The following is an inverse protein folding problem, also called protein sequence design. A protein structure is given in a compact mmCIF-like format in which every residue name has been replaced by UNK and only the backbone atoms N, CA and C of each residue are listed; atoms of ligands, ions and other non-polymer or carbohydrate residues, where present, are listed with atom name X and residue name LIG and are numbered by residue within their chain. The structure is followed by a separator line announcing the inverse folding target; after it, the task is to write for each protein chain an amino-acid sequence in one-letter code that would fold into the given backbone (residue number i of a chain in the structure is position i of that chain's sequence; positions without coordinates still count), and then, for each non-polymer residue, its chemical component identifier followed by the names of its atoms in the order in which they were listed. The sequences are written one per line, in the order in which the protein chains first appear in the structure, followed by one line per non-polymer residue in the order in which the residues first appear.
data_IF_084317901820
#
_entry.id   IF_084317901820
#
_cell.length_a   1.000
_cell.length_b   1.000
_cell.length_c   1.000
_cell.angle_alpha   90.00
_cell.angle_beta   90.00
_cell.angle_gamma   90.00
#
_symmetry.space_group_name_H-M   'P 1'
#
loop_
_entity.id
_entity.type
_entity.pdbx_description
1 polymer ?
#
# COMPACT_ATOMS: atom_id res chain seq x y z
N UNK A 1 -26.00 70.62 40.21
CA UNK A 1 -25.49 69.07 39.45
C UNK A 1 -24.13 69.23 39.95
N UNK A 2 -23.40 68.41 40.68
CA UNK A 2 -22.76 67.92 41.32
C UNK A 2 -21.67 67.23 39.84
N UNK A 3 -19.91 67.51 39.89
CA UNK A 3 -18.86 67.53 38.98
C UNK A 3 -18.81 65.76 38.81
N UNK A 4 -19.04 65.33 40.05
CA UNK A 4 -18.89 63.54 40.72
C UNK A 4 -20.29 62.82 39.74
N UNK A 5 -21.29 63.29 40.01
CA UNK A 5 -22.76 62.64 38.92
C UNK A 5 -22.24 63.15 37.82
N UNK A 6 -21.63 63.64 37.05
CA UNK A 6 -21.21 63.42 35.60
C UNK A 6 -20.39 62.42 35.52
N UNK A 7 -19.45 62.59 36.62
CA UNK A 7 -18.17 61.25 36.22
C UNK A 7 -19.00 59.69 36.68
N UNK A 8 -19.99 59.85 37.64
CA UNK A 8 -20.06 58.59 37.78
C UNK A 8 -21.57 58.06 36.18
N UNK A 9 -21.98 58.76 35.78
CA UNK A 9 -22.81 58.81 34.11
C UNK A 9 -21.63 58.35 33.05
N UNK A 10 -20.52 58.50 32.98
CA UNK A 10 -19.26 58.49 32.08
C UNK A 10 -18.52 57.18 32.27
N UNK A 11 -18.45 56.58 33.64
CA UNK A 11 -17.92 55.33 34.11
C UNK A 11 -18.96 54.05 33.69
N UNK A 12 -19.19 53.89 32.43
CA UNK A 12 -20.12 52.34 32.23
C UNK A 12 -19.05 51.49 33.09
N UNK A 13 -19.58 50.15 34.14
CA UNK A 13 -18.94 49.47 34.86
C UNK A 13 -17.81 48.49 33.73
N UNK A 14 -16.77 48.61 33.71
CA UNK A 14 -15.68 47.79 33.48
C UNK A 14 -16.24 46.03 33.36
N UNK A 15 -16.54 45.64 31.73
CA UNK A 15 -16.96 44.03 32.20
C UNK A 15 -15.86 43.31 32.44
N UNK A 16 -16.43 42.47 33.12
CA UNK A 16 -15.41 41.16 34.08
C UNK A 16 -15.23 40.86 32.52
N UNK A 17 -13.51 39.92 33.36
CA UNK A 17 -12.96 39.27 32.30
C UNK A 17 -13.51 38.03 32.32
N UNK A 18 -13.32 37.34 30.83
CA UNK A 18 -14.41 35.83 30.59
C UNK A 18 -13.69 34.94 31.71
N UNK A 19 -14.66 34.03 32.28
CA UNK A 19 -14.25 33.19 33.40
C UNK A 19 -12.95 32.23 32.61
N UNK A 20 -13.48 31.78 31.24
CA UNK A 20 -12.70 30.54 30.67
C UNK A 20 -12.57 31.28 29.09
N UNK A 21 -11.25 30.32 28.28
CA UNK A 21 -11.18 30.61 27.25
C UNK A 21 -12.46 30.20 26.50
N UNK A 22 -13.26 30.59 25.94
CA UNK A 22 -14.16 30.63 24.62
C UNK A 22 -13.25 29.97 23.40
N UNK A 23 -13.68 29.78 22.68
CA UNK A 23 -13.24 29.59 21.38
C UNK A 23 -13.17 30.79 20.82
N UNK A 24 -12.29 31.07 20.30
CA UNK A 24 -11.51 32.64 19.98
C UNK A 24 -11.98 32.64 18.39
N UNK A 25 -13.23 32.81 17.87
CA UNK A 25 -13.65 32.86 16.62
C UNK A 25 -13.31 33.81 15.92
N UNK A 26 -13.37 35.11 16.51
CA UNK A 26 -12.68 36.02 15.97
C UNK A 26 -11.27 36.99 16.93
N UNK A 27 -9.89 36.77 16.34
CA UNK A 27 -8.74 37.03 16.72
C UNK A 27 -8.51 38.94 16.51
N UNK A 28 -8.69 39.39 17.82
CA UNK A 28 -8.57 40.85 17.36
C UNK A 28 -7.98 41.59 18.80
N UNK A 29 -7.71 42.92 18.31
CA UNK A 29 -6.61 43.26 19.47
C UNK A 29 -7.35 43.39 20.43
N UNK A 30 -8.19 43.90 20.52
CA UNK A 30 -9.07 43.56 22.11
C UNK A 30 -8.58 41.84 22.70
N UNK A 31 -8.52 41.57 22.21
CA UNK A 31 -8.86 39.75 22.39
C UNK A 31 -7.62 39.22 22.77
N UNK A 32 -6.65 39.84 22.06
CA UNK A 32 -4.79 39.24 21.87
C UNK A 32 -4.75 40.40 23.71
N UNK A 33 -5.04 41.76 23.64
CA UNK A 33 -4.41 42.34 24.91
C UNK A 33 -5.31 41.66 26.31
N UNK A 34 -6.43 41.49 26.06
CA UNK A 34 -7.17 41.04 27.14
C UNK A 34 -6.12 39.31 27.75
N UNK A 35 -6.32 38.43 26.47
CA UNK A 35 -5.92 37.29 26.61
C UNK A 35 -4.03 37.01 27.16
N UNK A 36 -3.21 38.24 26.95
CA UNK A 36 -2.09 38.61 27.36
C UNK A 36 -2.14 39.06 28.42
N UNK A 37 -2.89 40.13 29.01
CA UNK A 37 -3.25 40.84 30.46
C UNK A 37 -3.79 39.65 31.48
N UNK A 38 -4.26 38.79 31.22
CA UNK A 38 -4.94 37.61 31.72
C UNK A 38 -3.65 36.93 32.15
N UNK A 39 -2.57 36.43 31.56
CA UNK A 39 -1.52 35.40 31.75
C UNK A 39 -0.25 36.14 32.02
N UNK A 40 0.08 37.74 31.41
CA UNK A 40 1.30 38.13 31.95
C UNK A 40 1.46 39.51 32.64
N UNK A 41 2.32 40.10 33.24
CA UNK A 41 2.26 40.93 34.23
C UNK A 41 2.48 42.06 33.13
N UNK A 42 1.16 42.96 32.89
CA UNK A 42 1.33 44.18 31.86
C UNK A 42 2.29 45.70 31.90
N UNK A 43 3.21 44.91 33.02
CA UNK A 43 4.58 45.89 33.46
C UNK A 43 5.39 45.66 32.75
N UNK A 44 5.42 43.91 32.37
CA UNK A 44 6.55 43.27 31.64
C UNK A 44 7.25 44.00 30.44
N UNK A 45 8.10 44.48 30.15
CA UNK A 45 8.28 44.54 28.75
C UNK A 45 8.13 43.47 27.40
N UNK A 46 8.18 42.26 28.13
CA UNK A 46 7.99 40.81 27.09
C UNK A 46 6.42 40.69 26.83
N UNK A 47 5.72 41.22 27.33
CA UNK A 47 4.18 41.28 26.95
C UNK A 47 3.87 42.15 26.37
N UNK A 48 4.66 43.26 25.97
CA UNK A 48 4.21 44.36 24.74
C UNK A 48 4.50 44.15 23.84
N UNK A 49 6.30 43.37 23.76
CA UNK A 49 6.72 42.46 22.61
C UNK A 49 5.91 41.23 22.09
N UNK A 50 5.04 40.60 22.99
CA UNK A 50 4.01 39.57 22.81
C UNK A 50 3.09 40.35 21.85
N UNK A 51 2.31 41.48 22.67
CA UNK A 51 1.28 41.75 22.04
C UNK A 51 1.18 42.39 20.46
N UNK A 52 2.60 42.81 20.27
CA UNK A 52 3.00 43.76 19.30
C UNK A 52 3.16 42.29 17.93
N UNK A 53 4.02 41.54 18.47
CA UNK A 53 4.46 40.11 17.26
C UNK A 53 3.05 39.49 17.53
N UNK A 54 2.13 39.47 17.77
CA UNK A 54 0.91 38.65 17.65
C UNK A 54 -0.05 39.43 16.58
N UNK A 55 -0.16 40.74 16.98
CA UNK A 55 -0.80 42.10 16.41
C UNK A 55 -0.14 42.12 14.89
N UNK A 56 1.10 42.30 14.77
CA UNK A 56 1.72 42.40 13.48
C UNK A 56 1.24 40.80 12.39
N UNK A 57 1.44 39.65 13.45
CA UNK A 57 0.89 38.36 12.39
C UNK A 57 -0.10 38.16 12.05
N UNK A 58 -1.20 39.10 12.91
CA UNK A 58 -2.82 39.19 12.77
C UNK A 58 -2.31 40.24 11.26
N UNK A 59 -2.27 40.92 11.31
CA UNK A 59 -2.20 42.28 10.25
C UNK A 59 -1.66 41.32 8.94
N UNK A 60 -0.63 40.24 9.39
CA UNK A 60 -0.25 39.34 8.08
C UNK A 60 -0.83 38.40 7.23
N UNK A 61 -1.48 38.00 8.25
CA UNK A 61 -2.61 36.62 8.18
C UNK A 61 -3.77 37.56 7.11
N UNK A 62 -4.51 38.47 7.72
CA UNK A 62 -5.69 39.82 7.40
C UNK A 62 -5.42 40.03 5.84
N UNK A 63 -4.07 40.21 5.52
CA UNK A 63 -3.42 40.82 4.17
C UNK A 63 -3.40 40.10 2.99
N UNK A 64 -2.60 38.36 3.60
CA UNK A 64 -2.55 37.21 2.83
C UNK A 64 -3.86 36.62 2.48
N UNK A 65 -5.04 36.62 3.36
CA UNK A 65 -6.43 36.33 2.91
C UNK A 65 -6.61 37.48 1.87
N UNK A 66 -6.64 38.64 1.96
CA UNK A 66 -7.22 39.39 1.24
C UNK A 66 -6.64 39.35 -0.49
N UNK A 67 -4.96 39.23 0.18
CA UNK A 67 -4.01 38.88 -1.51
C UNK A 67 -4.77 37.12 -2.29
N UNK A 68 -5.28 36.67 -1.16
CA UNK A 68 -5.66 35.22 -1.79
C UNK A 68 -6.83 35.13 -2.25
N UNK A 69 -8.04 36.25 -1.83
CA UNK A 69 -9.28 36.46 -2.13
C UNK A 69 -9.14 37.17 -3.23
N UNK A 70 -8.02 38.02 -3.63
CA UNK A 70 -7.85 39.35 -4.55
C UNK A 70 -7.26 38.07 -6.38
N UNK A 71 -6.37 37.41 -5.76
CA UNK A 71 -5.93 36.08 -6.74
C UNK A 71 -6.94 35.58 -7.01
N UNK A 72 -8.22 34.90 -6.39
CA UNK A 72 -9.17 33.85 -6.35
C UNK A 72 -9.70 34.72 -7.77
N UNK A 73 -10.26 36.26 -7.22
CA UNK A 73 -11.14 36.88 -7.72
C UNK A 73 -10.50 37.29 -9.43
N UNK A 74 -9.31 37.44 -9.54
CA UNK A 74 -8.26 38.22 -10.51
C UNK A 74 -8.71 36.19 -11.40
N UNK A 75 -8.60 35.17 -11.29
CA UNK A 75 -8.62 34.39 -11.64
C UNK A 75 -9.72 33.82 -11.89
N UNK A 76 -10.91 34.36 -11.40
CA UNK A 76 -12.34 34.02 -11.84
C UNK A 76 -12.91 34.88 -13.11
N UNK A 77 -12.13 36.29 -12.59
CA UNK A 77 -11.98 37.32 -13.76
C UNK A 77 -11.29 36.62 -15.25
N UNK A 78 -10.32 36.59 -15.49
CA UNK A 78 -9.64 35.32 -16.48
C UNK A 78 -10.16 34.27 -16.52
N UNK A 79 -10.81 33.64 -16.15
CA UNK A 79 -11.93 32.29 -16.29
C UNK A 79 -13.13 32.93 -16.85
N UNK A 80 -13.83 34.08 -17.41
CA UNK A 80 -14.59 34.78 -17.82
C UNK A 80 -14.81 34.09 -19.22
N UNK A 81 -15.85 33.42 -19.86
CA UNK A 81 -16.05 33.13 -21.37
C UNK A 81 -15.82 33.75 -22.01
N UNK A 82 -15.28 35.25 -22.53
CA UNK A 82 -15.51 36.05 -22.86
C UNK A 82 -14.34 36.43 -23.33
N UNK A 83 -12.98 35.96 -22.47
CA UNK A 83 -11.53 36.39 -22.76
C UNK A 83 -11.07 35.16 -23.70
N UNK A 84 -11.87 34.24 -23.90
CA UNK A 84 -11.66 32.95 -24.66
C UNK A 84 -12.36 33.46 -26.48
N UNK A 85 -11.52 33.53 -27.60
CA UNK A 85 -11.63 34.29 -28.65
C UNK A 85 -12.65 32.98 -29.34
N UNK A 86 -13.70 33.60 -29.76
CA UNK A 86 -14.47 32.73 -30.55
C UNK A 86 -14.59 31.97 -31.36
N UNK A 87 -12.94 32.44 -32.04
CA UNK A 87 -12.35 31.21 -33.01
C UNK A 87 -11.81 29.91 -31.75
N UNK A 88 -11.35 29.86 -30.84
CA UNK A 88 -11.22 28.70 -29.87
C UNK A 88 -12.57 27.78 -29.52
N UNK A 89 -13.85 28.29 -29.62
CA UNK A 89 -14.77 27.45 -29.36
C UNK A 89 -15.32 26.82 -30.33
N UNK A 90 -15.74 25.37 -30.06
CA UNK A 90 -16.36 24.76 -31.16
C UNK A 90 -17.19 24.54 -31.62
N UNK A 91 -17.42 25.64 -32.25
CA UNK A 91 -19.05 26.22 -32.80
C UNK A 91 -19.25 25.26 -34.35
N UNK A 92 -20.11 24.65 -33.78
CA UNK A 92 -20.23 23.68 -35.05
C UNK A 92 -21.29 24.26 -36.14
N UNK A 93 -20.84 24.34 -36.83
CA UNK A 93 -21.23 25.06 -38.67
C UNK A 93 -22.22 23.87 -39.33
N UNK A 94 -23.47 24.63 -39.10
CA UNK A 94 -24.33 24.02 -40.54
C UNK A 94 -24.05 23.41 -41.44
N UNK A 95 -23.84 22.64 -41.77
CA UNK A 95 -23.19 22.13 -43.61
C UNK A 95 -24.65 22.84 -44.73
N UNK A 96 -26.09 23.16 -44.12
CA UNK A 96 -26.75 23.51 -45.15
C UNK A 96 -27.13 24.99 -45.42
N UNK A 97 -25.62 26.10 -45.06
CA UNK A 97 -25.86 27.36 -45.40
C UNK A 97 -24.95 27.46 -46.49
N UNK A 98 -25.15 27.43 -47.31
CA UNK A 98 -24.54 28.13 -48.80
C UNK A 98 -23.88 29.47 -48.41
N UNK A 99 -23.99 30.58 -47.69
CA UNK A 99 -23.16 31.74 -47.77
C UNK A 99 -22.22 31.45 -47.11
N UNK A 100 -21.14 32.58 -47.74
CA UNK A 100 -19.82 32.12 -47.49
C UNK A 100 -19.19 32.73 -46.04
N UNK A 101 -20.18 34.06 -45.89
CA UNK A 101 -20.33 34.77 -44.41
C UNK A 101 -21.20 33.94 -43.02
N UNK A 102 -20.11 33.48 -42.32
CA UNK A 102 -20.71 32.55 -40.87
C UNK A 102 -21.41 33.41 -39.85
N UNK A 103 -22.37 33.93 -39.59
CA UNK A 103 -23.06 34.32 -38.20
C UNK A 103 -23.10 33.58 -37.06
N UNK A 104 -22.21 34.47 -36.15
CA UNK A 104 -22.26 33.24 -34.89
C UNK A 104 -23.52 34.25 -34.29
N UNK A 105 -24.67 33.31 -34.12
CA UNK A 105 -25.31 33.89 -32.95
C UNK A 105 -25.16 33.66 -31.85
N UNK A 106 -25.43 34.75 -30.29
CA UNK A 106 -24.97 33.88 -29.30
C UNK A 106 -25.77 33.17 -28.31
N UNK A 107 -26.14 32.60 -29.25
CA UNK A 107 -26.96 31.18 -28.56
C UNK A 107 -26.21 30.08 -28.79
N UNK A 108 -25.48 29.75 -29.85
CA UNK A 108 -24.32 28.79 -30.81
C UNK A 108 -23.19 29.24 -29.40
N UNK A 109 -22.54 30.78 -29.31
CA UNK A 109 -21.32 30.84 -28.38
C UNK A 109 -21.74 30.18 -27.44
N UNK A 110 -22.62 30.24 -26.85
CA UNK A 110 -23.44 30.00 -25.24
C UNK A 110 -23.28 28.22 -24.94
N UNK A 111 -23.59 27.93 -26.46
CA UNK A 111 -23.89 26.09 -26.41
C UNK A 111 -22.57 25.83 -26.76
N UNK A 112 -21.91 26.08 -27.38
CA UNK A 112 -20.08 25.93 -27.99
C UNK A 112 -19.53 26.28 -26.53
N UNK A 113 -19.59 27.00 -25.55
CA UNK A 113 -18.75 26.93 -24.13
C UNK A 113 -19.39 25.81 -23.24
N UNK A 114 -20.91 25.68 -23.15
CA UNK A 114 -21.66 24.71 -22.21
C UNK A 114 -20.54 23.54 -22.36
N UNK A 115 -20.24 22.99 -24.02
CA UNK A 115 -20.06 21.38 -24.36
C UNK A 115 -18.63 21.63 -24.05
N UNK A 116 -18.01 22.77 -24.05
CA UNK A 116 -16.47 22.95 -23.30
C UNK A 116 -16.50 22.60 -22.11
N UNK A 117 -17.58 22.73 -21.10
CA UNK A 117 -17.70 23.00 -19.35
C UNK A 117 -17.42 21.39 -19.40
N UNK A 118 -18.60 21.20 -20.02
CA UNK A 118 -18.68 19.26 -19.78
C UNK A 118 -17.40 18.71 -20.27
N UNK A 119 -16.54 18.99 -21.51
CA UNK A 119 -15.77 18.22 -21.78
C UNK A 119 -14.38 18.11 -20.85
N UNK A 120 -14.26 19.82 -20.51
CA UNK A 120 -12.93 19.65 -18.93
C UNK A 120 -13.89 18.76 -18.22
N UNK A 121 -14.87 18.78 -17.59
CA UNK A 121 -15.56 17.92 -16.29
C UNK A 121 -14.84 16.31 -16.97
N UNK A 122 -15.39 16.41 -18.11
CA UNK A 122 -14.64 14.93 -18.71
C UNK A 122 -13.94 14.61 -18.35
N UNK A 123 -12.39 15.54 -18.68
CA UNK A 123 -11.29 15.01 -18.89
C UNK A 123 -10.97 15.26 -18.03
N UNK A 124 -11.39 16.23 -16.29
CA UNK A 124 -11.34 15.66 -15.19
C UNK A 124 -11.22 14.69 -14.52
N UNK A 125 -12.28 14.11 -14.85
CA UNK A 125 -12.71 12.74 -14.46
C UNK A 125 -11.98 11.70 -15.02
N UNK A 126 -11.55 11.69 -15.89
CA UNK A 126 -10.79 10.56 -16.78
C UNK A 126 -9.31 10.97 -15.82
N UNK A 127 -9.01 11.90 -15.76
CA UNK A 127 -7.82 12.68 -14.53
C UNK A 127 -7.65 11.70 -13.34
N UNK A 128 -8.63 11.99 -13.00
CA UNK A 128 -9.01 11.36 -11.52
C UNK A 128 -9.29 9.76 -11.71
N UNK A 129 -9.79 9.30 -12.61
CA UNK A 129 -9.83 7.57 -12.42
C UNK A 129 -8.37 6.95 -12.92
N UNK A 130 -7.56 7.83 -13.87
CA UNK A 130 -6.18 7.45 -14.00
C UNK A 130 -5.26 7.39 -13.17
N UNK A 131 -5.73 8.14 -11.86
CA UNK A 131 -4.82 8.25 -10.42
C UNK A 131 -5.24 6.94 -10.14
N UNK A 132 -7.03 7.30 -9.48
CA UNK A 132 -7.28 6.17 -8.74
C UNK A 132 -6.98 4.71 -9.25
N UNK A 133 -7.01 4.20 -10.37
CA UNK A 133 -6.08 3.06 -11.30
C UNK A 133 -5.07 3.21 -11.16
N UNK A 134 -4.05 3.79 -10.95
CA UNK A 134 -2.51 3.47 -10.84
C UNK A 134 -2.29 3.25 -9.23
N UNK A 135 -3.01 4.10 -8.58
CA UNK A 135 -2.71 3.69 -6.46
C UNK A 135 -3.70 2.12 -6.64
N UNK A 136 -4.44 2.04 -6.85
CA UNK A 136 -5.15 0.38 -6.91
C UNK A 136 -4.06 -0.13 -7.25
N UNK A 137 -3.29 -0.03 -8.70
CA UNK A 137 -2.14 -1.52 -9.18
C UNK A 137 -1.10 -0.96 -8.44
N UNK A 138 -0.70 -0.17 -7.70
CA UNK A 138 0.36 0.36 -6.50
C UNK A 138 0.18 -0.51 -4.99
N UNK A 139 -1.52 -0.42 -4.76
CA UNK A 139 -1.68 -1.02 -3.84
C UNK A 139 -1.97 -2.97 -3.88
N UNK A 140 -2.65 -3.03 -5.10
CA UNK A 140 -2.33 -4.38 -5.52
C UNK A 140 -1.09 -5.15 -5.90
N UNK A 141 0.16 -4.28 -5.92
CA UNK A 141 1.66 -5.22 -6.31
C UNK A 141 2.15 -5.02 -4.65
N UNK A 142 1.66 -4.05 -3.94
CA UNK A 142 2.25 -3.88 -2.26
C UNK A 142 1.76 -5.22 -1.71
N UNK A 143 0.63 -5.59 -2.01
CA UNK A 143 -0.13 -6.33 -1.24
C UNK A 143 1.19 -7.80 -2.13
N UNK A 144 0.81 -8.20 -3.33
CA UNK A 144 1.64 -9.14 -4.12
C UNK A 144 2.92 -9.57 -3.42
N UNK A 145 4.01 -8.20 -2.84
CA UNK A 145 4.90 -8.18 -3.03
C UNK A 145 5.49 -8.21 -1.08
N UNK A 146 4.36 -8.47 0.07
CA UNK A 146 4.12 -8.99 1.40
C UNK A 146 3.48 -10.17 1.15
N UNK A 147 2.23 -10.92 0.56
CA UNK A 147 2.49 -12.35 0.12
C UNK A 147 3.59 -12.74 -0.43
N UNK A 148 4.59 -12.80 -1.00
CA UNK A 148 5.62 -13.35 -1.49
C UNK A 148 6.78 -13.05 -0.02
N UNK A 149 6.67 -11.92 0.28
CA UNK A 149 7.82 -11.73 1.68
C UNK A 149 7.38 -13.06 2.84
N UNK A 150 6.41 -12.85 3.24
CA UNK A 150 5.41 -14.06 4.02
C UNK A 150 5.81 -15.76 3.61
N UNK A 151 5.83 -15.36 2.46
CA UNK A 151 5.95 -16.86 1.77
C UNK A 151 6.98 -17.42 1.74
N UNK A 152 8.13 -16.44 1.40
CA UNK A 152 9.82 -16.69 1.45
C UNK A 152 10.47 -16.92 3.15
N UNK A 153 9.50 -16.24 4.06
CA UNK A 153 9.92 -15.82 5.64
C UNK A 153 9.16 -17.98 5.81
N UNK A 154 8.53 -18.17 5.45
CA UNK A 154 7.83 -19.60 5.77
C UNK A 154 8.98 -20.42 5.07
N UNK A 155 8.93 -20.68 3.97
CA UNK A 155 10.22 -21.50 3.17
C UNK A 155 11.31 -21.68 3.68
N UNK A 156 11.90 -20.45 4.90
CA UNK A 156 13.11 -19.86 5.45
C UNK A 156 12.84 -21.13 6.69
N UNK A 157 11.69 -20.89 7.59
CA UNK A 157 12.04 -21.64 8.83
C UNK A 157 11.14 -23.10 8.27
N UNK A 158 10.44 -23.37 7.37
CA UNK A 158 10.51 -24.95 6.80
C UNK A 158 11.81 -25.50 6.34
N UNK A 159 13.02 -24.82 6.02
CA UNK A 159 13.72 -25.42 5.71
C UNK A 159 15.36 -25.79 7.12
N UNK A 160 15.07 -24.31 8.05
CA UNK A 160 15.57 -24.67 9.47
C UNK A 160 15.38 -25.69 9.94
N UNK A 161 13.85 -25.85 10.17
CA UNK A 161 13.27 -26.62 10.85
C UNK A 161 14.08 -28.64 10.07
N UNK A 162 13.66 -28.67 8.46
CA UNK A 162 13.89 -29.67 8.11
C UNK A 162 15.87 -29.81 8.41
N UNK A 163 16.40 -28.88 8.11
CA UNK A 163 18.09 -29.30 8.91
C UNK A 163 18.40 -29.36 10.23
N UNK A 164 17.63 -28.26 11.24
CA UNK A 164 17.45 -28.80 12.38
C UNK A 164 16.94 -30.45 12.85
N UNK A 165 16.02 -30.81 12.03
CA UNK A 165 15.55 -32.25 12.07
C UNK A 165 16.80 -33.51 11.44
N UNK A 166 17.53 -32.90 10.45
CA UNK A 166 18.43 -33.97 10.04
C UNK A 166 19.61 -33.48 10.62
N UNK A 167 19.93 -32.60 11.52
CA UNK A 167 20.79 -32.50 12.36
C UNK A 167 20.63 -33.22 13.75
N UNK A 168 19.95 -33.25 14.32
CA UNK A 168 19.01 -34.11 15.46
C UNK A 168 19.03 -35.42 14.77
N UNK A 169 18.97 -35.93 13.93
CA UNK A 169 18.85 -37.53 13.75
C UNK A 169 20.40 -37.83 13.50
N UNK A 170 21.54 -36.83 13.16
CA UNK A 170 22.57 -37.37 12.50
C UNK A 170 23.50 -37.28 14.18
N UNK A 171 22.90 -36.50 15.02
CA UNK A 171 23.47 -36.74 16.59
C UNK A 171 23.27 -38.24 17.39
N UNK A 172 21.80 -38.21 17.17
CA UNK A 172 21.14 -39.50 17.38
C UNK A 172 22.15 -40.88 16.72
N UNK A 173 22.47 -40.72 15.48
CA UNK A 173 23.35 -41.59 15.03
C UNK A 173 24.51 -41.89 14.97
N UNK A 174 24.98 -40.96 15.60
CA UNK A 174 26.47 -40.78 16.11
C UNK A 174 26.55 -41.33 17.38
N UNK A 175 25.51 -40.79 18.35
CA UNK A 175 25.49 -41.69 19.95
C UNK A 175 24.96 -43.00 19.87
N UNK A 176 24.56 -43.35 19.02
CA UNK A 176 24.33 -45.11 18.84
C UNK A 176 25.16 -45.70 18.26
N UNK A 177 26.15 -45.10 17.56
CA UNK A 177 27.08 -45.81 17.20
C UNK A 177 28.50 -45.42 18.28
N UNK A 178 28.99 -44.75 19.15
CA UNK A 178 29.20 -44.72 20.05
C UNK A 178 28.72 -45.37 21.21
N UNK A 179 27.77 -45.68 21.61
CA UNK A 179 27.22 -46.42 22.31
C UNK A 179 27.23 -47.94 22.05
N UNK A 180 27.23 -48.15 20.53
CA UNK A 180 27.56 -49.58 20.31
C UNK A 180 28.65 -50.30 20.45
N UNK A 181 30.33 -49.13 20.22
CA UNK A 181 31.19 -49.53 20.30
C UNK A 181 31.38 -49.71 21.35
N UNK A 182 30.96 -49.05 22.36
CA UNK A 182 31.34 -49.25 24.21
C UNK A 182 30.62 -50.70 24.26
N UNK A 183 29.30 -51.15 23.80
CA UNK A 183 29.10 -52.34 24.33
C UNK A 183 30.12 -53.76 23.70
N UNK A 184 30.54 -53.31 22.32
CA UNK A 184 31.47 -54.06 21.19
C UNK A 184 32.73 -54.66 22.53
N UNK A 185 33.10 -53.18 23.20
CA UNK A 185 34.76 -52.98 23.87
C UNK A 185 34.43 -54.13 24.79
N UNK A 186 33.46 -54.01 25.80
CA UNK A 186 32.98 -54.67 27.06
C UNK A 186 32.76 -55.93 26.38
N UNK A 187 31.99 -56.26 25.34
CA UNK A 187 32.42 -57.81 24.73
C UNK A 187 33.36 -58.21 24.71
N UNK A 188 34.47 -57.55 24.01
CA UNK A 188 35.55 -57.90 23.75
C UNK A 188 36.64 -58.41 24.98
N UNK A 189 36.42 -57.40 25.78
CA UNK A 189 36.94 -57.50 27.05
C UNK A 189 36.53 -58.99 28.20
N UNK A 190 35.30 -59.00 27.71
CA UNK A 190 34.48 -60.26 28.68
C UNK A 190 34.74 -61.42 27.94
N UNK A 191 34.96 -61.24 26.34
CA UNK A 191 35.95 -62.63 26.28
C UNK A 191 37.10 -63.22 26.00
N UNK A 192 37.82 -61.97 26.07
CA UNK A 192 39.22 -61.76 26.72
C UNK A 192 39.56 -62.60 28.17
N UNK A 193 38.77 -62.34 29.07
CA UNK A 193 38.75 -62.55 30.18
C UNK A 193 38.13 -64.00 30.32
N UNK A 194 37.31 -64.51 29.86
CA UNK A 194 36.78 -66.12 29.15
C UNK A 194 38.15 -67.05 28.80
N UNK A 195 39.36 -66.99 29.23
CA UNK A 195 40.75 -67.59 28.85
C UNK A 195 40.58 -69.07 29.53
N UNK A 196 40.61 -70.07 28.36
CA UNK A 196 40.85 -71.16 28.82
C UNK A 196 39.36 -72.16 29.51
N UNK A 197 38.65 -72.57 28.20
CA UNK A 197 37.84 -73.93 28.82
C UNK A 197 37.87 -74.50 27.26
N UNK A 198 37.36 -76.13 27.10
CA UNK A 198 38.14 -77.33 26.50
C UNK A 198 37.15 -76.91 25.11
N UNK A 199 37.75 -77.27 23.51
CA UNK A 199 37.24 -77.75 22.73
C UNK A 199 36.55 -78.75 22.36
N UNK A 200 35.05 -78.88 22.56
CA UNK A 200 34.23 -79.92 21.51
C UNK A 200 32.60 -79.40 21.57
N UNK A 201 32.20 -79.41 20.70
CA UNK A 201 31.29 -79.60 20.12
C UNK A 201 31.05 -79.36 18.61
N UNK A 202 29.70 -80.49 17.58
CA UNK A 202 29.64 -80.24 16.26
C UNK A 202 28.76 -79.16 15.95
N UNK A 203 28.92 -78.95 14.56
CA UNK A 203 27.94 -78.13 13.75
C UNK A 203 26.87 -78.88 13.77
N UNK A 204 25.51 -78.24 13.83
CA UNK A 204 24.19 -78.71 13.19
C UNK A 204 24.07 -78.77 11.86
N UNK A 205 23.35 -79.55 11.21
CA UNK A 205 23.29 -79.78 9.69
C UNK A 205 22.35 -78.56 9.26
N UNK A 206 22.08 -78.60 8.17
CA UNK A 206 21.24 -77.50 7.15
C UNK A 206 19.77 -78.10 7.02
N UNK A 207 18.59 -77.51 7.70
CA UNK A 207 17.70 -78.64 7.19
C UNK A 207 16.98 -78.28 5.80
N UNK A 208 16.28 -78.72 5.00
CA UNK A 208 15.57 -78.08 3.87
C UNK A 208 14.85 -77.51 3.68
N UNK A 209 14.67 -76.20 2.53
CA UNK A 209 13.64 -75.38 2.40
C UNK A 209 13.29 -75.55 0.95
N UNK A 210 11.66 -76.35 0.53
CA UNK A 210 11.06 -76.29 -0.45
C UNK A 210 11.36 -75.25 -1.35
N UNK A 211 11.35 -75.54 -3.02
CA UNK A 211 11.07 -74.13 -3.99
C UNK A 211 9.55 -74.17 -4.10
N UNK A 212 8.70 -73.67 -3.56
CA UNK A 212 7.18 -73.39 -4.29
C UNK A 212 7.81 -72.68 -6.20
N UNK A 213 7.22 -74.01 -7.07
CA UNK A 213 6.89 -73.24 -8.45
C UNK A 213 5.07 -73.01 -7.91
N UNK A 214 4.53 -71.60 -8.92
CA UNK A 214 3.24 -71.49 -9.36
C UNK A 214 3.01 -70.84 -10.28
N UNK A 215 2.29 -71.21 -11.11
CA UNK A 215 2.03 -70.56 -12.58
C UNK A 215 0.41 -70.54 -13.05
N UNK A 216 -0.14 -69.61 -13.52
CA UNK A 216 -1.52 -68.95 -14.17
C UNK A 216 -1.45 -67.68 -13.86
N UNK A 217 -2.07 -67.26 -15.10
CA UNK A 217 -3.00 -66.94 -16.00
C UNK A 217 -4.15 -66.32 -15.48
N UNK A 218 -4.87 -65.37 -16.40
CA UNK A 218 -4.39 -64.73 -17.49
C UNK A 218 -4.59 -63.20 -17.42
N UNK A 219 -4.53 -62.47 -18.56
CA UNK A 219 -5.19 -61.68 -19.55
C UNK A 219 -6.86 -61.13 -19.04
N UNK A 220 -6.53 -59.77 -18.89
CA UNK A 220 -7.62 -58.88 -19.72
C UNK A 220 -7.31 -57.53 -19.97
N UNK A 221 -8.29 -57.40 -21.09
CA UNK A 221 -8.40 -55.91 -21.97
C UNK A 221 -9.54 -55.47 -22.70
N UNK A 222 -9.87 -54.59 -23.49
CA UNK A 222 -9.59 -53.65 -23.95
C UNK A 222 -9.64 -51.96 -23.38
N UNK A 223 -9.17 -50.97 -23.49
CA UNK A 223 -9.85 -49.79 -23.64
C UNK A 223 -8.87 -48.66 -24.48
N UNK A 224 -9.98 -47.92 -25.78
CA UNK A 224 -8.66 -47.41 -26.87
C UNK A 224 -8.69 -45.80 -26.78
N UNK A 225 -7.52 -45.08 -26.14
CA UNK A 225 -7.29 -43.52 -26.51
C UNK A 225 -6.16 -43.24 -27.66
N UNK A 226 -7.49 -43.27 -28.60
CA UNK A 226 -7.13 -41.92 -29.97
C UNK A 226 -5.26 -41.55 -29.74
N UNK A 227 -4.58 -41.92 -31.08
CA UNK A 227 -3.68 -41.36 -30.94
C UNK A 227 -3.59 -39.62 -31.08
N UNK A 228 -2.67 -38.94 -30.33
CA UNK A 228 -2.40 -37.82 -29.75
C UNK A 228 -1.11 -37.69 -31.03
N UNK A 229 -1.22 -36.71 -31.88
CA UNK A 229 -0.20 -36.23 -32.79
C UNK A 229 0.90 -35.65 -32.09
N UNK A 230 2.48 -35.47 -32.46
CA UNK A 230 3.57 -35.19 -31.71
C UNK A 230 3.86 -33.80 -31.77
N UNK A 231 3.79 -33.43 -30.61
CA UNK A 231 4.00 -31.76 -30.55
C UNK A 231 5.10 -31.63 -30.82
N UNK A 232 6.15 -31.10 -32.07
CA UNK A 232 7.22 -31.12 -32.23
C UNK A 232 7.57 -29.60 -31.40
N UNK A 233 8.45 -30.24 -30.43
CA UNK A 233 9.27 -29.50 -29.74
C UNK A 233 10.96 -28.88 -30.34
N UNK A 234 11.05 -27.79 -30.13
CA UNK A 234 12.37 -27.56 -30.11
C UNK A 234 13.42 -27.87 -29.20
N UNK A 235 14.78 -27.79 -29.69
CA UNK A 235 16.03 -28.20 -28.52
C UNK A 235 15.51 -26.97 -27.26
N UNK A 236 15.11 -26.41 -27.12
CA UNK A 236 14.64 -25.28 -25.94
C UNK A 236 13.55 -25.37 -25.18
N UNK A 237 12.70 -26.42 -25.86
CA UNK A 237 11.21 -26.95 -25.27
C UNK A 237 10.43 -26.18 -25.31
N UNK A 238 10.08 -25.33 -26.06
CA UNK A 238 9.27 -24.28 -26.41
C UNK A 238 8.12 -24.80 -27.27
N UNK A 239 6.77 -24.82 -27.08
CA UNK A 239 5.49 -25.60 -28.13
C UNK A 239 5.44 -24.31 -29.18
N UNK A 240 5.11 -24.74 -30.48
CA UNK A 240 4.87 -24.18 -31.24
C UNK A 240 3.42 -24.17 -31.79
N UNK A 241 2.50 -23.25 -31.67
CA UNK A 241 0.78 -23.15 -32.62
C UNK A 241 1.60 -22.78 -34.42
N UNK A 242 1.60 -24.29 -34.81
CA UNK A 242 1.51 -23.78 -36.03
C UNK A 242 0.69 -23.28 -36.56
N UNK A 243 0.26 -22.08 -37.86
CA UNK A 243 -0.52 -21.55 -38.14
C UNK A 243 -1.49 -22.02 -38.60
N UNK A 244 -2.88 -22.61 -38.82
CA UNK A 244 -3.19 -23.60 -40.54
C UNK A 244 -3.09 -23.33 -41.32
N UNK A 245 -2.40 -22.52 -42.17
CA UNK A 245 -2.02 -22.42 -43.51
C UNK A 245 -0.95 -23.55 -43.90
N UNK A 246 -0.54 -24.28 -42.59
CA UNK A 246 0.57 -25.11 -43.03
C UNK A 246 0.10 -26.65 -42.07
N UNK A 247 -1.17 -26.53 -41.69
CA UNK A 247 -1.19 -28.14 -41.51
C UNK A 247 -1.68 -28.94 -42.98
#
# INVERSE_FOLDING_TARGET
MGAEQVLKKVRKTTPEPPKHPAAIEEVNRRTINQLVDAKIDPRCCSADVIKNTLLSLQTRCDLLEHENDRLRYLLDLKQRDWDIPISALDLQVNKEIYTTAHLYLPHKIRAAAARRIEKDRLNEEERLRKVQTKEGKAAAKALKDQMAHEAREQKKKDKEAKDAGKAKKAKKAKDAKVEKERCNLEKAIQLSQKGKRKASQAAPCPNKRQKKRGSATAAAAIEEALSAAPVCNTRSGRAINVPGRFR
#
